data_IF_882024504877
#
_entry.id   IF_882024504877
#
_cell.length_a   1.000
_cell.length_b   1.000
_cell.length_c   1.000
_cell.angle_alpha   90.00
_cell.angle_beta   90.00
_cell.angle_gamma   90.00
#
_symmetry.space_group_name_H-M   'P 1'
#
loop_
_entity.id
_entity.type
_entity.pdbx_description
1 polymer ?
#
# COMPACT_ATOMS: atom_id res chain seq x y z
N UNK A 1 -13.17 -15.58 -17.48
CA UNK A 1 -11.92 -15.17 -16.88
C UNK A 1 -11.76 -14.14 -16.08
N UNK A 2 -10.87 -13.90 -15.10
CA UNK A 2 -10.80 -12.72 -14.26
C UNK A 2 -11.60 -11.71 -12.83
N UNK A 3 -12.41 -13.33 -12.78
CA UNK A 3 -13.18 -13.27 -10.85
C UNK A 3 -12.25 -12.61 -9.92
N UNK A 4 -10.78 -13.36 -9.66
CA UNK A 4 -10.12 -13.81 -8.88
C UNK A 4 -8.92 -12.37 -8.66
N UNK A 5 -8.55 -11.64 -9.51
CA UNK A 5 -7.81 -10.65 -9.51
C UNK A 5 -8.04 -9.34 -9.06
N UNK A 6 -9.79 -8.95 -8.70
CA UNK A 6 -10.38 -7.84 -8.03
C UNK A 6 -10.22 -7.98 -6.64
N UNK A 7 -10.84 -9.28 -6.83
CA UNK A 7 -10.29 -9.15 -4.77
C UNK A 7 -9.28 -9.01 -3.96
N UNK A 8 -8.12 -9.43 -4.49
CA UNK A 8 -6.77 -8.77 -3.87
C UNK A 8 -6.59 -7.78 -4.05
N UNK A 9 -6.71 -6.90 -5.38
CA UNK A 9 -6.54 -5.47 -5.20
C UNK A 9 -7.12 -4.48 -4.86
N UNK A 10 -8.39 -5.01 -4.65
CA UNK A 10 -9.63 -4.14 -4.14
C UNK A 10 -9.10 -3.81 -2.20
N UNK A 11 -8.85 -5.17 -1.97
CA UNK A 11 -8.47 -5.32 -0.26
C UNK A 11 -7.65 -4.64 -0.22
N UNK A 12 -6.31 -5.01 -0.64
CA UNK A 12 -4.87 -4.57 -1.33
C UNK A 12 -5.27 -2.26 -0.93
N UNK A 13 -5.86 -2.14 -1.95
CA UNK A 13 -5.96 -0.50 -1.91
C UNK A 13 -7.13 -0.05 -0.72
N UNK A 14 -7.79 -0.90 -0.63
CA UNK A 14 -8.62 -0.25 1.42
C UNK A 14 -7.78 -0.13 2.12
N UNK A 15 -6.62 -1.27 1.78
CA UNK A 15 -5.49 -1.42 3.27
C UNK A 15 -4.46 -0.02 3.17
N UNK A 16 -4.09 0.00 1.80
CA UNK A 16 -3.53 1.42 1.37
C UNK A 16 -3.69 2.25 1.82
N UNK A 17 -5.24 2.75 1.48
CA UNK A 17 -6.35 3.88 1.53
C UNK A 17 -5.93 4.30 3.44
N UNK A 18 -6.41 3.07 3.71
CA UNK A 18 -6.65 3.54 5.39
C UNK A 18 -4.96 3.42 5.92
N UNK A 19 -4.18 3.15 5.55
CA UNK A 19 -2.76 3.38 5.94
C UNK A 19 -2.54 5.06 5.64
N UNK A 20 -3.00 5.42 4.36
CA UNK A 20 -2.42 6.81 4.40
C UNK A 20 -3.70 7.73 4.85
N UNK A 21 -5.09 7.19 4.97
CA UNK A 21 -5.17 8.08 5.88
C UNK A 21 -4.97 7.95 7.09
N UNK A 22 -4.36 7.41 7.98
CA UNK A 22 -4.33 7.09 9.46
C UNK A 22 -2.82 7.75 9.50
N UNK A 23 -1.91 7.79 8.42
CA UNK A 23 -0.84 8.32 8.35
C UNK A 23 -0.04 9.34 7.40
N UNK A 24 -1.03 10.43 7.54
CA UNK A 24 -1.20 11.32 6.07
C UNK A 24 0.69 12.27 6.25
N UNK A 25 1.04 12.29 7.28
CA UNK A 25 2.65 12.91 7.26
C UNK A 25 3.68 12.12 7.13
N UNK A 26 3.83 10.93 7.38
CA UNK A 26 4.39 9.99 6.55
C UNK A 26 3.66 9.62 5.24
N UNK A 27 2.57 9.81 4.66
CA UNK A 27 2.28 9.61 3.03
C UNK A 27 3.05 10.90 2.25
N UNK A 28 2.96 12.21 3.03
CA UNK A 28 3.53 13.68 2.42
C UNK A 28 4.98 13.03 2.26
N UNK A 29 5.65 13.22 3.37
CA UNK A 29 6.97 12.19 3.20
C UNK A 29 7.32 11.54 1.83
N UNK A 30 6.74 10.58 2.21
CA UNK A 30 6.78 9.40 0.72
C UNK A 30 6.57 10.26 -0.72
N UNK A 31 5.77 11.22 -0.84
CA UNK A 31 5.46 12.03 -2.02
C UNK A 31 6.61 12.60 -2.10
N UNK A 32 7.23 13.43 -1.04
CA UNK A 32 8.11 14.16 -1.20
C UNK A 32 9.57 12.84 -1.73
N UNK A 33 9.35 12.25 -2.01
CA UNK A 33 10.72 11.09 -2.15
C UNK A 33 11.39 10.72 -1.08
N UNK A 34 11.19 10.34 0.23
CA UNK A 34 11.56 9.78 1.27
C UNK A 34 11.61 7.89 1.27
N UNK A 35 12.33 7.54 0.62
CA UNK A 35 12.15 6.08 0.28
C UNK A 35 11.65 5.33 1.97
N UNK A 36 12.15 5.90 3.07
CA UNK A 36 12.12 5.21 4.47
C UNK A 36 10.24 4.95 4.38
N UNK A 37 10.08 6.41 4.08
CA UNK A 37 8.10 5.61 4.27
C UNK A 37 7.06 5.03 2.99
N UNK A 38 8.09 5.12 2.02
CA UNK A 38 7.73 3.65 1.17
C UNK A 38 7.79 2.18 1.78
N UNK A 39 9.38 2.26 2.34
CA UNK A 39 9.46 0.81 3.33
C UNK A 39 8.72 0.55 4.26
N UNK A 40 8.26 1.71 5.35
CA UNK A 40 6.73 1.85 6.03
C UNK A 40 5.57 0.95 5.63
N UNK A 41 5.17 1.90 4.75
CA UNK A 41 3.57 1.60 4.28
C UNK A 41 4.17 -0.01 3.19
N UNK A 42 4.99 -0.47 3.04
CA UNK A 42 5.02 -1.76 2.51
C UNK A 42 4.99 -2.48 3.92
N UNK A 43 6.01 -2.70 4.63
CA UNK A 43 5.82 -3.32 6.28
C UNK A 43 4.17 -3.40 6.50
N UNK A 44 3.90 -2.19 6.70
CA UNK A 44 2.66 -2.29 7.43
C UNK A 44 1.47 -3.17 6.55
N UNK A 45 1.47 -2.92 5.55
CA UNK A 45 0.44 -3.84 4.21
C UNK A 45 1.10 -4.88 4.49
N UNK A 46 1.90 -5.75 4.06
CA UNK A 46 2.70 -6.97 4.59
C UNK A 46 1.73 -7.52 5.94
N UNK A 47 1.90 -6.66 7.08
CA UNK A 47 1.43 -6.75 8.13
C UNK A 47 0.09 -7.66 8.17
N UNK A 48 -0.48 -6.42 7.41
CA UNK A 48 -2.01 -6.78 7.41
C UNK A 48 -2.66 -7.26 6.74
N UNK A 49 -2.47 -7.99 5.44
CA UNK A 49 -2.42 -8.82 4.58
C UNK A 49 -1.45 -10.42 4.64
N UNK A 50 -0.98 -10.40 6.15
CA UNK A 50 -0.60 -11.59 6.76
C UNK A 50 0.76 -12.64 5.70
N UNK A 51 1.37 -11.58 4.86
CA UNK A 51 2.52 -11.80 3.69
C UNK A 51 1.78 -11.54 2.76
N UNK A 52 0.82 -11.59 2.29
CA UNK A 52 0.14 -11.89 1.21
C UNK A 52 0.08 -11.16 0.02
N UNK A 53 0.76 -9.83 0.56
CA UNK A 53 0.69 -8.55 -0.28
C UNK A 53 2.18 -8.58 -0.77
N UNK A 54 2.38 -8.26 -2.50
CA UNK A 54 3.65 -7.79 -2.90
C UNK A 54 4.18 -6.47 -2.99
N UNK A 55 5.43 -6.33 -2.36
CA UNK A 55 5.91 -5.18 -3.05
C UNK A 55 5.92 -4.28 -3.60
N UNK A 56 5.80 -4.93 -4.76
CA UNK A 56 5.31 -4.13 -5.97
C UNK A 56 4.15 -3.89 -6.61
N UNK A 57 3.00 -4.40 -5.70
CA UNK A 57 1.87 -4.07 -6.09
C UNK A 57 1.49 -2.69 -4.86
N UNK A 58 2.01 -2.77 -3.76
CA UNK A 58 2.06 -2.35 -2.96
C UNK A 58 2.49 -0.79 -3.51
N UNK A 59 3.44 -0.67 -4.64
CA UNK A 59 4.34 0.38 -4.82
C UNK A 59 3.14 1.28 -6.08
N UNK A 60 2.86 -0.04 -6.94
CA UNK A 60 2.05 0.37 -7.50
C UNK A 60 0.68 1.00 -7.48
N UNK A 61 0.42 1.12 -6.33
CA UNK A 61 -0.82 1.45 -5.64
C UNK A 61 -0.74 2.72 -5.31
N UNK A 62 0.52 2.87 -4.18
CA UNK A 62 0.86 4.10 -3.49
C UNK A 62 1.27 5.28 -5.04
N UNK A 63 1.80 4.92 -5.88
CA UNK A 63 2.12 5.62 -6.98
C UNK A 63 0.67 6.29 -7.41
N UNK A 64 -0.50 5.69 -7.17
CA UNK A 64 -1.90 5.83 -7.80
C UNK A 64 -2.64 6.79 -6.85
N UNK A 65 -1.88 7.16 -5.70
CA UNK A 65 -2.57 7.53 -5.08
C UNK A 65 -1.98 9.33 -4.56
#
# INVERSE_FOLDING_TARGET
EGLAQVSDSGELEQIIKTLVENNPSQFDEYKQGNMKMFNFFVGQVMKQTKGRANPAQVKSILENF
#
